data_IF_878124332886
#
_entry.id   IF_878124332886
#
_cell.length_a   1.000
_cell.length_b   1.000
_cell.length_c   1.000
_cell.angle_alpha   90.00
_cell.angle_beta   90.00
_cell.angle_gamma   90.00
#
_symmetry.space_group_name_H-M   'P 1'
#
loop_
_entity.id
_entity.type
_entity.pdbx_description
1 polymer ?
#
# COMPACT_ATOMS: atom_id res chain seq x y z
N UNK A 1 4.79 30.78 -20.78
CA UNK A 1 4.74 29.00 -20.82
C UNK A 1 6.24 28.78 -20.52
N UNK A 2 5.99 28.04 -18.90
CA UNK A 2 7.47 27.02 -18.51
C UNK A 2 7.61 26.54 -19.50
N UNK A 3 8.97 26.28 -19.72
CA UNK A 3 9.73 25.32 -20.89
C UNK A 3 9.93 24.54 -20.10
N UNK A 4 9.35 22.84 -20.07
CA UNK A 4 9.70 22.07 -19.94
C UNK A 4 10.89 21.13 -20.44
N UNK A 5 12.27 21.23 -19.71
CA UNK A 5 13.03 20.61 -20.15
C UNK A 5 13.07 18.95 -20.68
N UNK A 6 13.02 18.28 -21.34
CA UNK A 6 12.96 16.74 -21.53
C UNK A 6 13.87 15.76 -20.61
N UNK A 7 15.11 16.54 -20.68
CA UNK A 7 16.44 15.73 -20.65
C UNK A 7 16.64 14.98 -19.15
N UNK A 8 16.20 16.57 -18.98
CA UNK A 8 16.07 17.02 -16.84
C UNK A 8 15.38 16.23 -16.30
N UNK A 9 14.11 16.13 -16.63
CA UNK A 9 12.82 15.00 -16.33
C UNK A 9 13.03 13.62 -16.42
N UNK A 10 13.74 13.38 -17.84
CA UNK A 10 14.01 11.97 -18.40
C UNK A 10 14.93 11.23 -16.86
N UNK A 11 16.49 12.12 -17.33
CA UNK A 11 17.23 11.64 -15.89
C UNK A 11 16.81 11.46 -14.83
N UNK A 12 16.11 12.47 -14.16
CA UNK A 12 15.72 12.43 -12.69
C UNK A 12 14.97 11.23 -12.64
N UNK A 13 13.89 10.97 -13.89
CA UNK A 13 13.15 9.32 -13.59
C UNK A 13 13.87 8.94 -13.11
N UNK A 14 15.09 8.03 -14.17
CA UNK A 14 15.59 7.34 -14.24
C UNK A 14 16.46 7.12 -12.57
N UNK A 15 17.21 8.03 -12.34
CA UNK A 15 17.39 7.86 -11.09
C UNK A 15 16.57 7.34 -9.89
N UNK A 16 15.36 7.97 -10.05
CA UNK A 16 14.59 7.55 -9.81
C UNK A 16 14.31 6.32 -8.91
N UNK A 17 14.15 5.70 -10.19
CA UNK A 17 13.99 4.23 -10.47
C UNK A 17 15.29 3.03 -9.99
N UNK A 18 16.20 3.37 -10.72
CA UNK A 18 17.79 2.61 -10.32
C UNK A 18 17.86 2.83 -8.20
N UNK A 19 17.12 4.31 -7.59
CA UNK A 19 17.75 4.59 -6.34
C UNK A 19 16.65 3.48 -5.54
N UNK A 20 15.47 3.34 -6.28
CA UNK A 20 14.47 2.16 -5.74
C UNK A 20 15.02 1.01 -5.82
N UNK A 21 15.33 0.77 -6.68
CA UNK A 21 15.63 -0.90 -7.13
C UNK A 21 16.41 -0.96 -5.92
N UNK A 22 17.56 -0.43 -5.92
CA UNK A 22 18.86 -0.79 -5.25
C UNK A 22 18.21 -0.44 -3.76
N UNK A 23 17.54 -0.12 -3.47
CA UNK A 23 17.16 0.17 -1.70
C UNK A 23 17.35 1.54 -1.33
N UNK A 24 17.83 2.60 -1.63
CA UNK A 24 17.85 3.69 -1.74
C UNK A 24 16.72 4.74 -1.52
N UNK A 25 15.73 4.39 -0.61
CA UNK A 25 14.17 4.92 -0.91
C UNK A 25 14.34 6.78 -0.95
N UNK A 26 15.65 7.53 0.25
CA UNK A 26 15.50 8.58 -0.03
C UNK A 26 16.18 9.43 -1.03
N UNK A 27 17.13 8.71 -1.56
CA UNK A 27 17.48 9.31 -2.98
C UNK A 27 16.32 8.95 -4.48
N UNK A 28 15.81 8.34 -3.99
CA UNK A 28 14.42 8.07 -5.07
C UNK A 28 13.80 9.02 -4.62
N UNK A 29 13.02 9.06 -3.70
CA UNK A 29 12.40 10.01 -3.12
C UNK A 29 12.47 11.43 -4.05
N UNK A 30 13.92 11.78 -3.62
CA UNK A 30 14.51 13.54 -4.30
C UNK A 30 14.49 13.39 -5.27
N UNK A 31 14.73 12.40 -6.29
CA UNK A 31 14.84 12.00 -7.46
C UNK A 31 13.52 12.56 -8.16
N UNK A 32 12.10 11.78 -7.77
CA UNK A 32 10.45 12.20 -7.68
C UNK A 32 10.40 13.06 -7.38
N UNK A 33 10.88 13.94 -6.56
CA UNK A 33 10.32 15.46 -6.18
C UNK A 33 10.78 16.54 -7.38
N UNK A 34 12.13 16.45 -7.87
CA UNK A 34 12.58 16.83 -9.33
C UNK A 34 11.76 16.49 -10.16
N UNK A 35 11.42 15.62 -10.40
CA UNK A 35 10.79 15.37 -11.77
C UNK A 35 9.47 15.84 -11.45
N UNK A 36 8.37 15.97 -9.94
CA UNK A 36 7.31 16.91 -10.30
C UNK A 36 7.83 18.08 -9.88
N UNK A 37 8.80 18.67 -9.47
CA UNK A 37 8.95 20.27 -9.57
C UNK A 37 9.08 20.77 -10.81
N UNK A 38 9.88 20.22 -11.98
CA UNK A 38 9.63 20.27 -12.98
C UNK A 38 8.03 20.08 -13.88
N UNK A 39 7.30 19.19 -13.77
CA UNK A 39 6.58 18.93 -14.26
C UNK A 39 5.22 17.95 -13.23
N UNK A 40 4.71 18.96 -12.59
CA UNK A 40 3.86 18.56 -11.42
C UNK A 40 2.61 17.54 -11.88
N UNK A 41 2.10 17.63 -13.32
CA UNK A 41 1.45 16.64 -13.95
C UNK A 41 1.60 15.45 -14.43
N UNK A 42 3.50 14.94 -14.25
CA UNK A 42 3.79 13.60 -14.70
C UNK A 42 3.01 12.41 -14.13
N UNK A 43 2.39 11.75 -14.30
CA UNK A 43 1.14 10.86 -13.75
C UNK A 43 2.08 9.44 -13.70
N UNK A 44 3.38 9.04 -14.04
CA UNK A 44 4.42 8.32 -13.62
C UNK A 44 5.26 8.74 -12.80
N UNK A 45 5.48 9.68 -12.07
CA UNK A 45 6.22 10.43 -11.26
C UNK A 45 5.56 10.45 -10.04
N UNK A 46 4.12 11.06 -10.29
CA UNK A 46 3.13 11.24 -8.96
C UNK A 46 2.93 9.35 -8.57
N UNK A 47 3.07 8.37 -8.98
CA UNK A 47 2.52 7.23 -8.93
C UNK A 47 3.86 6.67 -8.22
N UNK A 48 5.26 6.70 -8.80
CA UNK A 48 6.58 6.28 -8.09
C UNK A 48 6.82 6.87 -6.85
N UNK A 49 6.73 8.73 -6.76
CA UNK A 49 6.77 9.37 -5.38
C UNK A 49 5.61 8.48 -4.26
N UNK A 50 4.47 8.60 -4.88
CA UNK A 50 3.70 7.91 -3.66
C UNK A 50 4.32 6.38 -3.10
N UNK A 51 4.62 5.66 -4.02
CA UNK A 51 4.93 4.56 -3.49
C UNK A 51 6.19 4.64 -3.22
N UNK A 52 7.46 5.25 -3.06
CA UNK A 52 8.72 5.28 -2.35
C UNK A 52 8.31 5.84 -0.94
N UNK A 53 7.21 6.69 -0.62
CA UNK A 53 6.52 7.40 0.77
C UNK A 53 5.84 6.37 1.15
N UNK A 54 5.18 5.44 0.84
CA UNK A 54 4.63 4.55 0.96
C UNK A 54 5.75 3.12 1.80
N UNK A 55 6.71 2.71 0.98
CA UNK A 55 7.85 2.43 0.89
C UNK A 55 8.66 2.42 2.41
N UNK A 56 8.89 3.81 2.59
CA UNK A 56 9.77 4.76 3.39
C UNK A 56 8.48 4.51 5.18
N UNK A 57 7.86 4.79 4.84
CA UNK A 57 6.22 4.82 5.73
C UNK A 57 6.45 3.10 6.57
N UNK A 58 6.39 2.27 5.31
CA UNK A 58 5.34 0.85 6.20
C UNK A 58 6.77 0.02 5.88
N UNK A 59 7.61 0.30 5.45
CA UNK A 59 8.88 -0.41 4.89
C UNK A 59 8.69 -1.23 3.44
N UNK A 60 9.59 -0.84 2.34
CA UNK A 60 9.83 -1.20 1.13
C UNK A 60 8.91 -2.89 0.79
N UNK A 61 9.68 -3.92 1.80
CA UNK A 61 9.25 -5.27 1.83
C UNK A 61 7.43 -5.29 2.14
N UNK A 62 7.57 -4.73 3.09
CA UNK A 62 5.91 -4.90 3.61
C UNK A 62 5.08 -4.13 2.55
N UNK A 63 5.21 -2.97 2.31
CA UNK A 63 4.55 -1.99 0.93
C UNK A 63 4.11 -3.20 -0.54
N UNK A 64 5.44 -3.30 -0.94
CA UNK A 64 5.53 -4.34 -2.23
C UNK A 64 4.81 -5.45 -1.91
N UNK A 65 4.60 -6.36 -0.93
CA UNK A 65 3.75 -7.12 -0.48
C UNK A 65 2.41 -6.94 -0.10
N UNK A 66 2.13 -6.03 0.37
CA UNK A 66 0.47 -5.44 0.27
C UNK A 66 0.13 -4.96 -1.63
N UNK A 67 1.31 -3.86 -1.92
CA UNK A 67 0.44 -3.72 -4.16
C UNK A 67 0.49 -5.16 -4.62
N UNK A 68 1.23 -6.28 -4.07
CA UNK A 68 0.67 -7.30 -4.76
C UNK A 68 -0.23 -7.76 -4.51
N UNK A 69 -0.74 -8.21 -2.97
CA UNK A 69 -2.10 -8.49 -2.46
C UNK A 69 -3.20 -7.77 -3.16
N UNK A 70 -3.10 -6.39 -3.09
CA UNK A 70 -4.15 -5.31 -3.54
C UNK A 70 -4.02 -5.70 -5.33
N UNK A 71 -3.42 -5.90 -5.83
CA UNK A 71 -3.37 -6.81 -7.55
C UNK A 71 -4.38 -7.58 -7.32
N UNK A 72 -3.84 -8.78 -6.54
CA UNK A 72 -4.47 -10.03 -6.46
C UNK A 72 -5.94 -10.09 -6.27
N UNK A 73 -6.69 -9.17 -5.22
CA UNK A 73 -7.65 -8.80 -4.70
C UNK A 73 -8.56 -8.42 -6.14
N UNK A 74 -7.97 -7.72 -6.51
CA UNK A 74 -8.58 -7.10 -7.94
C UNK A 74 -8.98 -7.73 -8.95
N UNK A 75 -8.08 -8.86 -8.72
CA UNK A 75 -8.24 -10.59 -9.90
C UNK A 75 -9.05 -11.16 -9.46
N UNK A 76 -9.86 -11.37 -8.13
CA UNK A 76 -10.55 -12.53 -7.15
C UNK A 76 -9.53 -13.56 -6.53
N UNK A 77 -8.27 -13.54 -6.90
CA UNK A 77 -7.29 -14.36 -6.44
C UNK A 77 -7.11 -14.43 -4.92
N UNK A 78 -8.47 -14.83 -4.30
CA UNK A 78 -8.64 -14.59 -2.95
C UNK A 78 -7.16 -15.07 -1.77
N UNK A 79 -6.74 -16.33 -2.18
CA UNK A 79 -5.72 -17.02 -1.76
C UNK A 79 -4.52 -16.45 -1.86
N UNK A 80 -3.72 -15.99 -2.78
CA UNK A 80 -3.08 -15.48 -3.26
C UNK A 80 -3.07 -14.18 -2.28
N UNK A 81 -4.17 -13.29 -2.60
CA UNK A 81 -4.20 -12.08 -2.46
C UNK A 81 -3.89 -12.41 -0.26
N UNK A 82 -4.45 -13.08 0.11
CA UNK A 82 -4.36 -13.40 1.47
C UNK A 82 -2.91 -13.47 1.96
N UNK A 83 -2.36 -14.64 0.88
CA UNK A 83 -0.79 -14.89 1.27
C UNK A 83 0.33 -13.67 1.28
N UNK A 84 -0.12 -13.09 0.45
CA UNK A 84 0.42 -11.77 0.39
C UNK A 84 0.29 -10.31 1.52
N UNK A 85 -1.09 -10.23 1.24
CA UNK A 85 -1.01 -9.51 3.27
C UNK A 85 -0.61 -10.05 3.86
N UNK A 86 -0.37 -11.22 4.41
CA UNK A 86 0.18 -11.67 5.02
C UNK A 86 1.80 -11.69 5.38
N UNK A 87 2.24 -11.65 3.95
CA UNK A 87 3.77 -11.65 4.09
C UNK A 87 4.00 -10.07 4.56
N UNK A 88 2.89 -8.96 4.20
CA UNK A 88 2.73 -7.53 4.42
C UNK A 88 2.83 -7.25 5.41
N UNK A 89 2.16 -8.01 6.97
CA UNK A 89 2.15 -8.17 8.08
C UNK A 89 2.90 -8.44 8.98
N UNK A 90 3.71 -9.66 8.02
CA UNK A 90 4.81 -10.51 8.64
C UNK A 90 6.08 -9.52 8.88
N UNK A 91 5.80 -8.28 7.65
CA UNK A 91 7.72 -7.92 7.43
C UNK A 91 7.17 -6.44 8.08
N UNK A 92 5.56 -5.67 8.54
CA UNK A 92 5.61 -4.85 9.36
C UNK A 92 4.07 -4.84 9.97
N UNK A 93 4.13 -5.65 11.03
CA UNK A 93 3.23 -6.17 12.31
C UNK A 93 2.24 -4.69 12.23
N UNK A 94 2.51 -3.56 12.58
CA UNK A 94 1.93 -2.36 12.44
C UNK A 94 1.35 -1.28 10.99
N UNK A 95 1.42 -2.20 10.37
CA UNK A 95 0.68 -1.97 9.07
C UNK A 95 -0.70 -2.36 8.93
N UNK A 96 -1.35 -1.20 9.13
CA UNK A 96 -3.00 -1.41 9.26
C UNK A 96 -4.42 -1.71 8.06
N UNK A 97 -3.74 -1.04 7.12
CA UNK A 97 -4.05 -1.24 5.56
C UNK A 97 -3.75 -2.64 5.26
N UNK A 98 -2.70 -3.60 5.52
CA UNK A 98 -2.59 -5.15 5.19
C UNK A 98 -3.89 -5.70 6.17
N UNK A 99 -3.75 -5.56 7.60
CA UNK A 99 -4.97 -6.32 8.07
C UNK A 99 -6.50 -5.79 7.77
N UNK A 100 -6.61 -4.49 7.46
CA UNK A 100 -7.92 -4.21 7.33
C UNK A 100 -8.40 -5.08 5.27
N UNK A 101 -7.68 -5.40 4.77
CA UNK A 101 -7.44 -6.14 3.53
C UNK A 101 -7.81 -7.74 3.66
N UNK A 102 -7.32 -8.10 4.96
CA UNK A 102 -7.71 -9.24 5.26
C UNK A 102 -8.76 -9.58 5.92
N UNK A 103 -9.02 -8.86 6.76
CA UNK A 103 -10.54 -8.97 7.03
C UNK A 103 -11.24 -8.71 6.24
N UNK A 104 -11.09 -7.90 5.04
CA UNK A 104 -12.12 -7.72 4.07
C UNK A 104 -12.42 -9.19 3.15
N UNK A 105 -10.74 -9.47 2.64
CA UNK A 105 -11.11 -11.14 2.00
C UNK A 105 -12.08 -12.36 2.74
N UNK A 106 -11.41 -12.73 3.91
CA UNK A 106 -12.02 -13.42 5.01
C UNK A 106 -13.74 -13.24 4.68
N UNK A 107 -13.61 -11.67 4.82
CA UNK A 107 -15.32 -11.61 4.66
C UNK A 107 -16.65 -11.91 4.00
N UNK A 108 -15.70 -11.51 2.45
CA UNK A 108 -16.24 -11.58 1.34
C UNK A 108 -16.22 -13.34 1.19
N UNK A 109 -15.66 -14.20 1.76
CA UNK A 109 -15.52 -16.17 1.57
C UNK A 109 -16.30 -16.57 2.89
N UNK A 110 -17.10 -15.74 3.66
CA UNK A 110 -17.56 -15.96 5.04
C UNK A 110 -16.88 -16.23 6.14
N UNK A 111 -15.68 -16.10 6.25
CA UNK A 111 -14.71 -16.44 7.07
C UNK A 111 -15.11 -15.53 8.18
N UNK A 112 -16.10 -15.28 8.93
CA UNK A 112 -16.39 -13.76 10.29
C UNK A 112 -15.38 -13.81 11.03
N UNK A 113 -15.21 -14.97 11.48
CA UNK A 113 -14.35 -15.25 12.57
C UNK A 113 -12.84 -14.10 12.47
N UNK A 114 -12.45 -14.94 11.32
CA UNK A 114 -10.52 -14.59 10.89
C UNK A 114 -11.08 -12.89 10.54
N UNK A 115 -12.78 -12.33 9.61
CA UNK A 115 -12.29 -11.09 9.66
C UNK A 115 -12.57 -10.25 10.78
N UNK A 116 -13.51 -10.25 11.97
CA UNK A 116 -13.37 -9.99 12.83
C UNK A 116 -12.27 -9.90 13.57
N UNK A 117 -11.31 -10.70 13.59
CA UNK A 117 -9.72 -10.73 14.66
C UNK A 117 -9.18 -9.78 13.72
N UNK A 118 -8.90 -9.71 12.08
CA UNK A 118 -8.24 -9.07 11.52
C UNK A 118 -8.95 -7.71 11.41
N UNK A 119 -10.19 -7.15 11.64
CA UNK A 119 -10.74 -5.46 12.34
C UNK A 119 -10.19 -5.06 13.16
N UNK A 120 -10.04 -5.90 14.16
CA UNK A 120 -9.96 -6.00 15.67
C UNK A 120 -7.96 -5.36 15.68
N UNK A 121 -7.48 -5.88 15.04
CA UNK A 121 -6.22 -5.71 14.66
C UNK A 121 -6.07 -4.39 14.51
N UNK A 122 -6.89 -3.77 13.28
CA UNK A 122 -7.00 -2.37 12.83
C UNK A 122 -7.22 -1.65 14.12
N UNK A 123 -8.25 -1.74 14.24
CA UNK A 123 -8.86 -0.60 15.79
C UNK A 123 -7.88 -0.77 16.55
N UNK A 124 -6.97 -1.82 16.84
CA UNK A 124 -6.09 -1.30 18.00
C UNK A 124 -4.92 -0.33 17.63
N UNK A 125 -4.64 -0.66 15.90
CA UNK A 125 -3.83 -0.15 15.47
C UNK A 125 -4.16 1.82 15.20
N UNK A 126 -5.60 1.99 14.77
CA UNK A 126 -5.55 2.78 14.34
C UNK A 126 -7.39 2.97 15.34
N UNK A 127 -7.65 3.30 16.49
CA UNK A 127 -8.62 3.11 17.14
C UNK A 127 -10.09 4.06 16.45
N UNK A 128 -9.93 5.27 15.56
CA UNK A 128 -10.59 6.23 14.84
C UNK A 128 -11.11 5.34 13.63
N UNK A 129 -10.77 4.20 13.32
CA UNK A 129 -11.04 3.33 12.08
C UNK A 129 -12.41 3.14 11.64
N UNK A 130 -13.43 4.35 11.28
CA UNK A 130 -14.81 4.28 11.17
C UNK A 130 -14.90 3.17 9.99
N UNK A 131 -13.93 3.06 9.12
CA UNK A 131 -14.13 1.88 8.12
C UNK A 131 -13.88 0.08 9.07
N UNK A 132 -13.11 0.10 9.67
CA UNK A 132 -12.63 -0.78 10.15
C UNK A 132 -13.86 -1.12 11.16
N UNK A 133 -14.14 -0.09 12.05
CA UNK A 133 -15.25 -0.45 12.97
C UNK A 133 -16.81 -0.92 12.41
N UNK A 134 -17.25 -0.72 10.92
CA UNK A 134 -18.11 -0.24 10.77
C UNK A 134 -18.20 -1.98 9.81
N UNK A 135 -16.82 -2.21 9.54
CA UNK A 135 -16.86 -3.59 8.91
C UNK A 135 -16.44 -4.93 10.18
N UNK A 136 -16.28 -4.78 11.15
CA UNK A 136 -16.48 -5.39 12.40
C UNK A 136 -17.34 -5.97 12.74
N UNK A 137 -18.29 -4.44 13.22
CA UNK A 137 -19.83 -4.79 13.10
C UNK A 137 -20.80 -5.31 12.58
N UNK A 138 -20.28 -5.40 10.95
CA UNK A 138 -20.71 -6.46 9.81
C UNK A 138 -20.60 -7.83 10.22
N UNK A 139 -19.03 -7.79 10.58
CA UNK A 139 -19.20 -9.12 10.77
C UNK A 139 -19.31 -9.90 12.03
N UNK A 140 -19.65 -9.30 13.02
CA UNK A 140 -19.97 -9.62 14.35
C UNK A 140 -21.73 -10.01 14.28
N UNK A 141 -22.36 -9.42 13.61
CA UNK A 141 -23.63 -9.77 13.16
C UNK A 141 -23.74 -11.46 12.33
N UNK A 142 -23.15 -11.79 11.40
CA UNK A 142 -22.96 -12.81 10.75
C UNK A 142 -22.78 -14.09 11.54
N UNK A 143 -22.12 -13.67 12.68
CA UNK A 143 -21.55 -14.78 13.69
C UNK A 143 -22.59 -15.41 14.87
N UNK A 144 -24.03 -14.14 14.53
CA UNK A 144 -25.08 -14.53 15.51
C UNK A 144 -26.18 -15.45 14.65
#
# INVERSE_FOLDING_TARGET
>A
AVEIDPKMTETHYWLGRVFYEIGKLNDSLSSWQKVLEIDPYYPRAQYFYTKVENSIKYGKQAYSHYEAGYNLYEQRLFEEAIYQYRQAVRSNPNFSLAYYWLGRIYYERGNYREAVSNWKEVLRLEPENAKAEYWLKQAEKQLK
#
